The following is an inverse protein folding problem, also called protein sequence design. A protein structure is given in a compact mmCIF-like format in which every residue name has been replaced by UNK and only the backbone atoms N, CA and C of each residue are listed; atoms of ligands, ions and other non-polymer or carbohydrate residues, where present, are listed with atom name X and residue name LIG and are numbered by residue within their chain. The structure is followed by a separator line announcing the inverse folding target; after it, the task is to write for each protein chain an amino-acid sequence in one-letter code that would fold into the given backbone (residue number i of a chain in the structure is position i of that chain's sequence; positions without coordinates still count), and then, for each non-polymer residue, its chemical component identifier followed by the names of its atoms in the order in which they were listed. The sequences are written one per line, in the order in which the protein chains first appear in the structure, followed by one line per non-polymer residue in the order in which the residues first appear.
data_IF_572700867943
#
_entry.id   IF_572700867943
#
_cell.length_a   1.000
_cell.length_b   1.000
_cell.length_c   1.000
_cell.angle_alpha   90.00
_cell.angle_beta   90.00
_cell.angle_gamma   90.00
#
_symmetry.space_group_name_H-M   'P 1'
#
loop_
_entity.id
_entity.type
_entity.pdbx_description
1 polymer ?
#
# COMPACT_ATOMS: atom_id res chain seq x y z
N UNK A 1 4.07 -6.15 -0.99
CA UNK A 1 5.17 -5.67 -1.49
C UNK A 1 5.03 -4.93 -2.71
N UNK A 2 5.21 -3.84 -3.11
CA UNK A 2 4.93 -3.45 -4.57
C UNK A 2 5.33 -1.99 -5.02
N UNK A 3 5.43 -1.53 -6.18
CA UNK A 3 6.27 -0.19 -6.83
C UNK A 3 4.41 0.89 -6.41
N UNK A 4 5.34 2.37 -6.39
CA UNK A 4 4.21 2.71 -6.41
C UNK A 4 3.78 3.46 -7.49
N UNK A 5 2.86 2.78 -8.68
CA UNK A 5 2.52 3.24 -9.96
C UNK A 5 1.15 4.20 -9.30
N UNK A 6 1.45 5.00 -10.44
CA UNK A 6 0.34 5.77 -10.42
C UNK A 6 -0.40 6.16 -9.42
N UNK A 7 0.65 6.69 -8.39
CA UNK A 7 0.17 6.99 -6.72
C UNK A 7 -0.65 5.74 -6.41
N UNK A 8 -0.61 4.51 -6.78
CA UNK A 8 -1.46 3.51 -6.11
C UNK A 8 -0.25 2.45 -6.28
N UNK A 9 -0.92 1.29 -6.79
CA UNK A 9 -0.30 -0.03 -7.05
C UNK A 9 -0.65 -1.02 -8.36
N UNK A 10 0.42 -1.74 -8.85
CA UNK A 10 0.03 -2.44 -10.00
C UNK A 10 -0.93 -2.91 -10.53
N UNK A 11 -1.58 -2.23 -11.85
CA UNK A 11 -3.32 -2.86 -11.58
C UNK A 11 -3.55 -4.54 -11.28
N UNK A 12 -2.35 -5.16 -11.37
CA UNK A 12 -2.36 -6.90 -11.57
C UNK A 12 -3.01 -6.78 -9.77
N UNK A 13 -2.34 -6.28 -9.04
CA UNK A 13 -2.73 -5.92 -7.26
C UNK A 13 -3.34 -5.95 -7.19
N UNK A 14 -4.55 -4.53 -7.46
CA UNK A 14 -5.24 -4.57 -7.51
C UNK A 14 -6.51 -5.16 -7.96
N UNK A 15 -6.18 -5.88 -8.88
CA UNK A 15 -6.98 -7.23 -9.42
C UNK A 15 -7.82 -8.25 -8.54
N UNK A 16 -6.25 -8.55 -8.09
CA UNK A 16 -6.06 -9.47 -6.64
C UNK A 16 -6.93 -9.34 -5.64
N UNK A 17 -6.89 -7.95 -5.12
CA UNK A 17 -6.96 -7.32 -3.73
C UNK A 17 -9.17 -7.14 -4.00
N UNK A 18 -9.61 -7.05 -5.52
CA UNK A 18 -10.89 -6.62 -5.81
C UNK A 18 -11.66 -8.12 -5.66
N UNK A 19 -10.25 -9.07 -6.25
CA UNK A 19 -11.30 -10.52 -5.98
C UNK A 19 -11.45 -11.41 -4.70
N UNK A 20 -9.61 -11.36 -4.59
CA UNK A 20 -9.64 -11.90 -3.32
C UNK A 20 -10.18 -11.73 -1.58
N UNK A 21 -10.59 -10.00 -1.91
CA UNK A 21 -10.68 -9.87 -0.58
C UNK A 21 -12.17 -9.47 -0.74
N UNK A 22 -13.11 -10.41 -0.99
CA UNK A 22 -14.66 -10.19 -1.44
C UNK A 22 -15.66 -10.40 -0.11
N UNK A 23 -16.54 -10.02 -0.27
CA UNK A 23 -17.53 -9.86 1.02
C UNK A 23 -17.79 -11.14 1.21
N UNK A 24 -18.01 -11.39 2.40
CA UNK A 24 -18.25 -12.96 3.03
C UNK A 24 -17.26 -13.85 2.66
N UNK A 25 -16.10 -13.32 2.99
CA UNK A 25 -14.58 -14.07 3.11
C UNK A 25 -13.61 -13.04 4.28
N UNK A 26 -13.32 -11.91 3.32
CA UNK A 26 -12.54 -10.39 3.74
C UNK A 26 -13.38 -10.06 4.59
N UNK A 27 -14.89 -9.11 4.36
CA UNK A 27 -15.26 -8.36 4.68
C UNK A 27 -17.02 -8.76 4.74
N UNK A 28 -18.13 -7.73 5.67
CA UNK A 28 -19.20 -7.77 5.53
C UNK A 28 -19.99 -9.05 6.41
N UNK A 29 -20.73 -9.45 6.35
CA UNK A 29 -21.51 -10.74 7.23
C UNK A 29 -20.78 -11.72 6.64
N UNK A 30 -20.80 -12.76 7.62
CA UNK A 30 -19.72 -13.88 8.14
C UNK A 30 -18.07 -13.36 7.35
N UNK A 31 -17.75 -12.63 6.91
CA UNK A 31 -16.68 -12.28 6.54
C UNK A 31 -15.60 -11.83 7.07
N UNK A 32 -14.82 -12.63 8.11
CA UNK A 32 -13.85 -12.61 9.15
C UNK A 32 -12.26 -13.42 8.84
N UNK A 33 -12.25 -13.91 7.65
CA UNK A 33 -11.09 -14.29 7.46
C UNK A 33 -9.61 -14.26 7.76
N UNK A 34 -9.71 -12.82 7.68
CA UNK A 34 -8.11 -11.95 7.47
C UNK A 34 -8.55 -11.19 8.98
N UNK A 35 -9.25 -11.30 9.97
CA UNK A 35 -9.73 -10.38 11.11
C UNK A 35 -8.46 -10.78 12.16
N UNK A 36 -8.12 -9.79 12.49
CA UNK A 36 -6.85 -10.19 13.22
C UNK A 36 -5.41 -10.36 12.67
N UNK A 37 -5.24 -10.24 11.29
CA UNK A 37 -4.34 -10.16 11.13
C UNK A 37 -3.68 -8.79 10.89
N UNK A 38 -2.35 -8.60 10.14
CA UNK A 38 -1.81 -8.18 10.05
C UNK A 38 -1.41 -7.25 8.72
N UNK A 39 -1.45 -5.65 8.20
CA UNK A 39 -1.01 -5.53 7.25
C UNK A 39 -0.36 -4.13 7.23
N UNK A 40 0.68 -4.95 6.15
CA UNK A 40 1.87 -3.70 6.21
C UNK A 40 2.35 -4.10 4.64
N UNK A 41 2.57 -2.62 4.16
CA UNK A 41 2.88 -2.30 2.83
C UNK A 41 4.25 -1.94 2.84
N UNK A 42 5.06 -2.78 1.85
CA UNK A 42 6.46 -2.36 1.60
C UNK A 42 6.12 -1.52 0.27
N UNK A 43 6.42 -1.23 -0.07
CA UNK A 43 6.32 0.13 -0.85
C UNK A 43 8.07 0.74 -1.84
N UNK A 44 7.82 0.85 -3.38
CA UNK A 44 9.53 1.45 -3.67
C UNK A 44 8.83 2.35 -4.48
N UNK A 45 9.70 3.23 -4.39
CA UNK A 45 9.20 4.23 -5.11
C UNK A 45 10.39 4.71 -6.68
N UNK A 46 10.00 5.63 -7.60
CA UNK A 46 10.97 5.92 -8.30
C UNK A 46 11.69 7.43 -8.39
N UNK A 47 11.05 7.98 -7.22
CA UNK A 47 11.46 9.26 -6.68
C UNK A 47 11.71 9.41 -5.51
N UNK A 48 12.43 10.90 -4.41
CA UNK A 48 13.03 10.79 -3.66
C UNK A 48 11.76 10.92 -2.70
N UNK A 49 12.07 10.61 -1.35
CA UNK A 49 11.02 11.06 -0.20
C UNK A 49 11.02 12.66 -0.07
N UNK A 50 11.54 13.68 -0.69
CA UNK A 50 11.12 15.18 -0.87
C UNK A 50 9.59 15.04 -1.66
N UNK A 51 9.65 14.40 -2.32
CA UNK A 51 8.61 14.66 -3.53
C UNK A 51 7.13 14.25 -3.17
N UNK A 52 7.38 13.43 -2.05
CA UNK A 52 6.34 13.03 -1.40
C UNK A 52 5.65 14.10 -0.24
N UNK A 53 5.63 15.20 -0.37
CA UNK A 53 4.65 16.45 1.02
C UNK A 53 3.87 17.45 0.06
N UNK A 54 3.33 18.28 0.80
CA UNK A 54 2.35 19.06 0.26
C UNK A 54 3.01 20.37 -0.17
N UNK A 55 4.27 20.90 -0.06
CA UNK A 55 4.87 22.07 -0.52
C UNK A 55 5.53 21.58 -1.54
N UNK A 56 5.69 20.39 -2.16
CA UNK A 56 5.97 19.99 -3.40
C UNK A 56 4.79 19.95 -4.46
N UNK A 57 3.44 19.90 -3.62
CA UNK A 57 2.73 20.41 -4.37
C UNK A 57 1.99 18.68 -4.50
N UNK A 58 2.42 18.05 -3.66
CA UNK A 58 2.02 16.39 -3.50
C UNK A 58 1.27 16.29 -2.20
N UNK A 59 1.30 14.80 -2.04
CA UNK A 59 0.57 14.12 -0.32
C UNK A 59 1.68 13.86 0.17
N UNK A 60 1.63 13.66 1.63
CA UNK A 60 2.24 12.64 1.98
C UNK A 60 2.21 11.08 1.74
N UNK A 61 3.12 10.00 1.52
CA UNK A 61 3.03 8.75 1.41
C UNK A 61 1.71 7.99 2.37
N UNK A 62 1.67 8.83 3.79
CA UNK A 62 0.54 8.11 4.42
C UNK A 62 -0.96 8.67 3.45
N UNK A 63 -0.85 9.62 3.39
CA UNK A 63 -1.93 10.02 2.00
C UNK A 63 -2.31 9.30 1.21
N UNK A 64 -1.20 8.83 0.62
CA UNK A 64 -1.44 8.50 -1.22
C UNK A 64 -2.08 6.84 -0.40
N UNK A 65 -1.38 6.21 0.68
CA UNK A 65 -1.81 4.71 1.20
C UNK A 65 -3.39 4.75 1.90
N UNK A 66 -3.83 5.59 2.39
CA UNK A 66 -4.93 5.57 2.60
C UNK A 66 -5.69 4.68 1.79
N UNK A 67 -5.87 4.11 0.87
CA UNK A 67 -6.99 3.26 0.28
C UNK A 67 -6.44 2.11 0.62
N UNK A 68 -5.19 1.71 0.89
CA UNK A 68 -4.95 0.42 1.47
C UNK A 68 -5.21 0.60 2.60
N UNK A 69 -5.55 1.36 3.48
CA UNK A 69 -5.39 1.41 4.84
C UNK A 69 -7.24 1.29 5.35
N UNK A 70 -7.83 1.86 4.17
CA UNK A 70 -9.24 1.38 4.54
C UNK A 70 -9.43 0.66 3.95
N UNK A 71 -8.80 -0.19 3.33
CA UNK A 71 -9.19 -1.98 3.22
C UNK A 71 -8.91 -2.71 4.18
N UNK A 72 -7.92 -2.36 5.03
CA UNK A 72 -7.20 -3.07 5.84
C UNK A 72 -8.27 -3.66 7.04
N UNK A 73 -9.09 -1.97 7.34
CA UNK A 73 -9.78 -2.15 7.85
C UNK A 73 -11.45 -2.40 8.04
N UNK A 74 -12.02 -2.62 6.39
CA UNK A 74 -12.53 -3.18 6.29
C UNK A 74 -12.56 -4.89 6.28
N UNK A 75 -11.29 -5.21 6.05
CA UNK A 75 -11.50 -6.94 6.77
C UNK A 75 -10.93 -6.97 8.43
N UNK A 76 -10.94 -6.19 8.60
CA UNK A 76 -10.74 -6.03 10.37
C UNK A 76 -9.32 -6.05 10.66
N UNK A 77 -8.41 -6.09 9.72
CA UNK A 77 -7.26 -6.38 10.18
C UNK A 77 -6.27 -5.20 10.57
N UNK A 78 -5.47 -5.31 11.54
CA UNK A 78 -4.74 -4.31 12.01
C UNK A 78 -3.04 -3.95 10.36
N UNK A 79 -3.57 -2.41 10.59
CA UNK A 79 -2.77 -1.48 10.07
C UNK A 79 -1.53 -1.23 10.96
N UNK A 80 -0.17 -1.64 9.88
CA UNK A 80 0.80 -1.28 10.45
C UNK A 80 1.81 -0.27 9.63
N UNK A 81 2.53 0.79 10.15
CA UNK A 81 3.18 1.66 9.40
C UNK A 81 3.73 0.89 8.01
N UNK A 82 3.81 1.48 6.96
CA UNK A 82 4.61 1.21 5.76
C UNK A 82 6.14 1.50 5.91
N UNK A 83 6.21 0.73 5.13
CA UNK A 83 7.72 0.99 4.93
C UNK A 83 8.13 1.24 3.18
N UNK A 84 8.46 2.05 3.71
CA UNK A 84 9.06 2.76 2.29
C UNK A 84 10.50 2.85 1.95
N UNK A 85 10.57 2.90 0.48
CA UNK A 85 11.86 2.26 0.30
C UNK A 85 12.32 3.73 -1.25
N UNK A 86 12.20 4.91 -0.43
CA UNK A 86 12.47 5.48 -1.84
C UNK A 86 13.58 5.53 -2.44
N UNK A 87 13.38 6.36 -3.94
CA UNK A 87 14.23 6.37 -4.91
C UNK A 87 15.03 4.93 -4.99
N UNK A 88 14.36 3.68 -5.11
CA UNK A 88 14.95 2.62 -5.15
C UNK A 88 16.06 2.76 -6.26
N UNK A 89 15.96 2.88 -7.27
CA UNK A 89 17.27 2.68 -8.16
C UNK A 89 17.72 3.04 -7.78
N UNK A 90 18.33 4.59 -7.16
CA UNK A 90 19.48 4.72 -6.51
C UNK A 90 19.83 4.05 -5.02
N UNK A 91 18.86 2.95 -4.57
CA UNK A 91 19.29 2.47 -4.20
C UNK A 91 20.42 0.45 -4.20
N UNK A 92 20.10 0.50 -5.67
CA UNK A 92 20.54 -1.12 -6.06
C UNK A 92 22.33 -1.02 -6.61
N UNK A 93 22.99 -2.08 -6.11
CA UNK A 93 24.02 -2.70 -5.59
C UNK A 93 24.83 -2.18 -6.93
N UNK A 94 24.27 -2.26 -7.98
CA UNK A 94 25.01 -1.86 -9.71
C UNK A 94 25.29 -0.87 -9.53
N UNK A 95 24.56 0.03 -9.42
CA UNK A 95 24.87 1.73 -9.07
C UNK A 95 26.06 2.38 -8.44
N UNK A 96 26.70 0.99 -7.52
CA UNK A 96 27.79 1.44 -6.48
C UNK A 96 29.00 1.47 -7.87
#
# INVERSE_FOLDING_TARGET
QHPLYTWSCPALLKEWLDRVLSRGFASGAGGNELAGKYWRSVITTGEPESAYRRDANRYPMNDILRPFELTAGMCRMHWMSPIIVYWARRQQPEEI
#
